data_IF_689608070058
#
_entry.id   IF_689608070058
#
_cell.length_a   1.000
_cell.length_b   1.000
_cell.length_c   1.000
_cell.angle_alpha   90.00
_cell.angle_beta   90.00
_cell.angle_gamma   90.00
#
_symmetry.space_group_name_H-M   'P 1'
#
loop_
_entity.id
_entity.type
_entity.pdbx_description
1 polymer ?
#
# COMPACT_ATOMS: atom_id res chain seq x y z
N UNK A 1 -2.88 -3.72 -0.63
CA UNK A 1 -3.45 -2.93 0.39
C UNK A 1 -2.82 -3.62 1.64
N UNK A 2 -2.34 -3.25 2.50
CA UNK A 2 -1.48 -3.38 4.18
C UNK A 2 -2.92 -4.50 3.79
N UNK A 3 -2.72 -6.07 4.86
CA UNK A 3 -3.69 -6.77 5.00
C UNK A 3 -4.53 -6.06 6.47
N UNK A 4 -5.62 -5.88 6.63
CA UNK A 4 -5.88 -5.71 7.78
C UNK A 4 -6.38 -7.08 8.81
N UNK A 5 -5.66 -6.63 9.62
CA UNK A 5 -4.97 -7.25 10.89
C UNK A 5 -5.02 -6.87 12.67
N UNK A 6 -6.21 -6.86 13.17
CA UNK A 6 -6.65 -6.87 14.97
C UNK A 6 -5.38 -7.31 15.99
N UNK A 7 -4.81 -7.21 16.06
CA UNK A 7 -3.90 -8.07 16.95
C UNK A 7 -3.46 -7.43 18.25
N UNK A 8 -3.03 -8.21 19.36
CA UNK A 8 -2.35 -7.65 20.52
C UNK A 8 -1.09 -7.66 20.07
N UNK A 9 -0.48 -6.51 20.97
CA UNK A 9 0.71 -5.50 20.52
C UNK A 9 1.29 -5.07 21.69
N UNK A 10 2.63 -5.33 22.16
CA UNK A 10 3.17 -4.76 23.29
C UNK A 10 3.42 -3.16 22.91
N UNK A 11 2.93 -2.67 23.82
CA UNK A 11 2.89 -1.40 24.37
C UNK A 11 4.02 -0.55 24.77
N UNK A 12 4.91 0.60 24.15
CA UNK A 12 5.64 1.48 24.71
C UNK A 12 5.16 2.63 25.24
N UNK A 13 4.75 3.26 26.20
CA UNK A 13 4.49 3.93 26.79
C UNK A 13 4.75 5.82 26.30
N UNK A 14 4.35 6.43 25.68
CA UNK A 14 5.57 8.41 25.85
C UNK A 14 4.69 9.05 26.41
N UNK A 15 5.48 10.01 27.06
CA UNK A 15 4.37 11.22 27.17
C UNK A 15 4.22 12.16 25.99
N UNK A 16 3.34 12.74 25.96
CA UNK A 16 2.38 13.55 24.89
C UNK A 16 2.93 14.92 25.44
N UNK A 17 3.52 15.54 24.29
CA UNK A 17 4.64 16.38 24.45
C UNK A 17 3.81 17.84 24.85
N UNK A 18 2.76 17.68 24.17
CA UNK A 18 1.54 18.84 23.93
C UNK A 18 0.45 18.82 24.54
N UNK A 19 0.07 17.75 25.60
CA UNK A 19 -0.92 17.67 26.27
C UNK A 19 -1.05 16.87 27.19
N UNK A 20 -1.95 17.32 28.63
CA UNK A 20 -1.56 16.72 30.09
C UNK A 20 -2.23 15.19 30.51
N UNK A 21 -3.42 15.31 29.59
CA UNK A 21 -4.47 14.39 30.01
C UNK A 21 -4.02 13.12 28.77
N UNK A 22 -2.90 13.05 28.06
CA UNK A 22 -3.00 12.44 27.13
C UNK A 22 -1.88 11.47 26.99
N UNK A 23 -1.29 10.40 26.09
CA UNK A 23 -0.36 9.90 26.56
C UNK A 23 -0.20 9.42 24.69
N UNK A 24 1.35 9.04 24.40
CA UNK A 24 1.09 7.82 22.87
C UNK A 24 1.86 6.18 23.27
N UNK A 25 0.94 5.86 22.84
CA UNK A 25 1.45 4.36 22.93
C UNK A 25 1.58 4.17 21.70
N UNK A 26 3.04 3.68 21.49
CA UNK A 26 3.76 2.78 20.62
C UNK A 26 3.73 1.62 19.92
N UNK A 27 2.95 1.08 18.53
CA UNK A 27 3.12 -0.29 18.36
C UNK A 27 3.66 -0.66 16.73
N UNK A 28 4.88 -0.95 17.10
CA UNK A 28 5.82 -1.27 16.02
C UNK A 28 6.20 0.08 15.89
N UNK A 29 6.20 1.05 14.71
CA UNK A 29 6.86 2.42 14.66
C UNK A 29 5.43 3.39 14.63
N UNK A 30 4.45 2.73 14.80
CA UNK A 30 2.81 3.56 15.06
C UNK A 30 2.80 3.98 15.95
N UNK A 31 2.46 5.58 16.08
CA UNK A 31 1.68 5.67 17.76
C UNK A 31 0.36 6.15 17.77
N UNK A 32 -0.55 5.85 18.68
CA UNK A 32 -1.66 5.90 18.93
C UNK A 32 -1.72 6.97 20.22
N UNK A 33 -2.40 7.98 20.22
CA UNK A 33 -3.20 8.96 21.50
C UNK A 33 -4.06 7.73 21.86
N UNK A 34 -3.44 7.46 23.45
CA UNK A 34 -3.88 7.12 24.58
C UNK A 34 -4.25 8.11 25.96
N UNK A 35 -5.66 7.97 26.55
CA UNK A 35 -5.56 8.38 27.79
C UNK A 35 -4.33 8.39 28.78
N UNK A 36 -4.19 9.54 29.42
CA UNK A 36 -3.25 9.05 30.32
C UNK A 36 -3.36 8.55 31.55
N UNK A 37 -2.27 7.41 32.13
CA UNK A 37 -2.32 6.44 32.55
C UNK A 37 -3.55 5.40 32.89
N UNK A 38 -4.03 4.82 31.20
CA UNK A 38 -4.54 3.69 30.78
C UNK A 38 -3.84 3.03 30.61
N UNK A 39 -2.30 2.63 30.09
CA UNK A 39 -1.51 1.87 30.02
C UNK A 39 -0.27 2.39 30.71
N UNK A 40 0.58 1.50 31.04
CA UNK A 40 2.41 1.26 31.21
C UNK A 40 2.76 0.62 29.91
N UNK A 41 4.14 1.31 29.76
CA UNK A 41 5.36 0.50 29.13
C UNK A 41 5.06 -0.90 29.12
N UNK A 42 5.23 -1.98 28.76
CA UNK A 42 5.14 -3.15 28.82
C UNK A 42 3.85 -4.10 29.13
N UNK A 43 2.65 -3.40 28.87
CA UNK A 43 1.39 -3.80 28.77
C UNK A 43 1.17 -4.14 27.46
N UNK A 44 -0.08 -5.58 27.06
CA UNK A 44 -0.21 -5.91 26.11
C UNK A 44 -1.75 -5.40 25.69
N UNK A 45 -2.07 -4.80 24.64
CA UNK A 45 -3.65 -4.42 24.03
C UNK A 45 -3.60 -4.24 22.63
N UNK A 46 -4.65 -4.49 22.44
CA UNK A 46 -5.39 -4.48 20.84
C UNK A 46 -4.59 -3.45 19.73
N UNK A 47 -4.15 -3.26 19.04
CA UNK A 47 -4.52 -2.61 18.09
C UNK A 47 -5.16 -2.34 16.42
N UNK A 48 -6.02 -1.66 16.71
CA UNK A 48 -7.10 -1.82 15.20
C UNK A 48 -6.46 -0.65 14.29
N UNK A 49 -5.87 -0.97 12.85
CA UNK A 49 -4.99 -0.33 12.24
C UNK A 49 -6.33 0.46 11.42
N UNK A 50 -5.27 2.01 10.84
CA UNK A 50 -6.43 2.98 9.68
C UNK A 50 -7.13 2.22 8.93
N UNK A 51 -8.11 2.69 8.29
CA UNK A 51 -9.30 1.61 7.60
C UNK A 51 -10.19 0.94 7.78
N UNK A 52 -10.14 0.60 9.11
CA UNK A 52 -10.93 -0.30 10.01
C UNK A 52 -12.09 -0.31 10.14
N UNK A 53 -13.22 -0.62 10.39
CA UNK A 53 -14.40 -0.20 10.22
C UNK A 53 -14.86 -0.81 11.66
N UNK A 54 -15.61 -0.33 12.46
CA UNK A 54 -15.78 -0.64 13.96
C UNK A 54 -17.19 -1.28 14.05
N UNK A 55 -17.77 -2.04 14.59
CA UNK A 55 -19.39 -2.08 14.78
C UNK A 55 -19.73 -0.78 15.86
N UNK A 56 -21.08 -0.77 15.97
CA UNK A 56 -21.27 0.57 16.54
C UNK A 56 -21.42 0.25 18.64
N UNK A 57 -21.25 -0.92 19.01
CA UNK A 57 -21.14 -1.67 20.14
C UNK A 57 -19.91 -1.28 20.61
N UNK A 58 -18.84 -1.56 19.69
CA UNK A 58 -17.46 -0.92 19.83
C UNK A 58 -17.29 0.13 19.75
N UNK A 59 -17.60 1.02 19.26
CA UNK A 59 -17.24 2.82 19.04
C UNK A 59 -17.78 3.07 20.45
N UNK A 60 -19.13 2.76 20.99
CA UNK A 60 -19.40 2.93 22.14
C UNK A 60 -19.01 2.80 23.39
N UNK A 61 -18.49 1.55 23.33
CA UNK A 61 -17.57 0.86 24.53
C UNK A 61 -16.68 1.68 24.78
N UNK A 62 -15.65 2.15 23.68
CA UNK A 62 -14.57 2.79 23.46
C UNK A 62 -14.19 4.46 23.97
N UNK A 63 -16.11 5.09 24.00
CA UNK A 63 -15.92 6.09 24.23
C UNK A 63 -15.80 6.68 22.99
N UNK A 64 -15.63 6.55 21.48
CA UNK A 64 -15.60 7.18 20.00
C UNK A 64 -16.15 7.54 19.55
N UNK A 65 -18.01 7.44 20.31
CA UNK A 65 -19.23 7.82 19.10
C UNK A 65 -18.77 9.45 18.56
N UNK A 66 -19.30 9.35 17.42
CA UNK A 66 -19.05 10.66 16.30
C UNK A 66 -18.12 10.84 16.53
N UNK A 67 -16.77 10.61 17.06
CA UNK A 67 -15.03 10.66 16.91
C UNK A 67 -14.39 9.81 15.22
N UNK A 68 -14.82 8.98 14.95
CA UNK A 68 -14.19 8.36 13.96
C UNK A 68 -15.07 8.95 12.28
N UNK A 69 -14.08 8.41 11.37
CA UNK A 69 -14.23 8.79 10.14
C UNK A 69 -15.35 7.97 9.38
N UNK A 70 -16.05 8.75 8.64
CA UNK A 70 -16.96 8.53 7.79
C UNK A 70 -18.74 9.24 7.48
N UNK A 71 -19.56 8.91 7.12
CA UNK A 71 -20.51 9.03 7.44
C UNK A 71 -21.26 8.19 8.40
N UNK A 72 -20.92 7.47 8.47
CA UNK A 72 -21.63 6.41 9.80
C UNK A 72 -20.37 6.89 11.37
N UNK A 73 -19.48 7.49 10.88
CA UNK A 73 -18.21 7.60 12.26
C UNK A 73 -17.80 6.35 12.61
N UNK A 74 -17.42 5.86 11.93
CA UNK A 74 -17.09 4.35 12.17
C UNK A 74 -15.95 4.09 11.59
N UNK A 75 -15.21 4.41 11.09
CA UNK A 75 -13.83 4.42 10.56
C UNK A 75 -12.62 4.89 11.02
N UNK A 76 -11.57 3.90 11.00
CA UNK A 76 -10.64 4.63 11.49
C UNK A 76 -10.16 5.38 10.90
N UNK A 77 -9.13 6.43 10.76
CA UNK A 77 -7.75 7.10 10.05
C UNK A 77 -7.35 7.43 11.30
N UNK A 78 -5.73 7.86 10.67
CA UNK A 78 -4.91 8.72 11.13
C UNK A 78 -5.49 10.39 11.61
N UNK A 79 -5.16 10.83 12.38
CA UNK A 79 -5.23 11.89 12.86
C UNK A 79 -4.29 12.76 13.58
N UNK A 80 -4.16 14.27 13.59
CA UNK A 80 -3.41 15.01 14.57
C UNK A 80 -3.87 15.41 16.04
N UNK A 81 -3.56 15.20 16.68
CA UNK A 81 -4.15 15.66 17.66
C UNK A 81 -2.74 16.48 19.12
N UNK A 82 -3.28 17.40 18.84
CA UNK A 82 -2.34 18.72 19.71
C UNK A 82 -1.02 18.51 18.90
N UNK A 83 -0.81 18.59 18.11
CA UNK A 83 0.26 18.37 16.73
C UNK A 83 0.73 16.98 16.56
N UNK A 84 0.66 15.99 17.92
CA UNK A 84 1.11 14.56 17.05
C UNK A 84 -0.11 13.92 16.52
N UNK A 85 0.84 13.09 15.42
CA UNK A 85 0.21 11.73 14.64
C UNK A 85 -0.26 11.00 15.11
N UNK A 86 -1.52 10.27 15.24
CA UNK A 86 -2.43 9.24 16.24
C UNK A 86 -2.44 8.46 14.77
N UNK A 87 -1.95 7.03 14.33
CA UNK A 87 -2.39 5.85 13.64
C UNK A 87 -2.63 5.20 14.58
N UNK A 88 -4.26 4.38 14.08
CA UNK A 88 -4.70 3.28 14.09
C UNK A 88 -5.57 3.98 16.16
N UNK A 89 -5.79 2.72 16.57
CA UNK A 89 -6.14 2.95 18.07
C UNK A 89 -5.71 2.14 18.50
N UNK A 90 -5.84 2.05 20.03
CA UNK A 90 -5.21 1.32 21.06
C UNK A 90 -6.25 0.93 22.30
N UNK A 91 -6.43 -0.17 22.58
CA UNK A 91 -7.91 -0.32 23.23
C UNK A 91 -7.88 -1.93 23.89
N UNK A 92 -8.55 -2.23 24.90
CA UNK A 92 -8.65 -3.56 25.74
C UNK A 92 -10.25 -3.83 25.75
N UNK A 93 -11.11 -4.55 24.88
CA UNK A 93 -12.53 -4.49 24.47
C UNK A 93 -13.16 -5.82 25.75
N UNK A 94 -13.77 -5.13 25.92
CA UNK A 94 -14.50 -6.44 27.56
C UNK A 94 -14.51 -7.89 27.07
N UNK A 95 -15.51 -8.32 25.28
CA UNK A 95 -15.04 -9.41 24.95
C UNK A 95 -13.75 -9.70 24.80
N UNK A 96 -12.59 -9.61 25.00
CA UNK A 96 -11.14 -9.88 25.37
C UNK A 96 -10.94 -9.47 27.10
N UNK A 97 -11.58 -9.52 28.08
CA UNK A 97 -11.30 -9.60 29.24
C UNK A 97 -10.51 -10.80 29.70
N UNK A 98 -10.92 -11.41 29.48
CA UNK A 98 -10.45 -12.84 30.02
C UNK A 98 -9.25 -13.60 29.05
N UNK A 99 -8.89 -12.79 27.93
CA UNK A 99 -7.64 -13.47 26.86
C UNK A 99 -6.37 -12.87 27.50
N UNK A 100 -5.79 -13.72 27.48
CA UNK A 100 -4.12 -13.99 27.80
C UNK A 100 -3.38 -13.34 26.25
N UNK A 101 -3.52 -11.85 26.53
CA UNK A 101 -2.84 -11.19 25.10
C UNK A 101 -1.26 -11.34 24.94
N UNK A 102 -0.70 -11.32 25.90
CA UNK A 102 0.62 -11.88 25.82
C UNK A 102 0.69 -13.52 25.13
N UNK A 103 0.04 -14.19 25.30
CA UNK A 103 -0.42 -15.65 24.63
C UNK A 103 -0.65 -15.21 23.09
N UNK A 104 -1.45 -14.55 23.06
CA UNK A 104 -2.87 -14.36 21.47
C UNK A 104 -1.47 -13.40 20.43
N UNK A 105 -0.38 -12.42 20.97
CA UNK A 105 0.37 -11.55 20.61
C UNK A 105 1.49 -12.82 20.03
N UNK A 106 2.05 -13.67 21.04
CA UNK A 106 3.11 -14.41 20.10
C UNK A 106 2.32 -15.39 19.04
N UNK A 107 1.11 -15.64 18.99
CA UNK A 107 -0.17 -16.63 18.50
C UNK A 107 0.25 -15.52 16.74
N UNK A 108 0.31 -14.51 17.15
CA UNK A 108 -0.30 -13.30 15.67
C UNK A 108 -1.86 -13.54 15.72
N UNK A 109 -2.63 -13.71 16.81
CA UNK A 109 -4.33 -13.98 16.69
C UNK A 109 -4.95 -12.73 15.87
N UNK A 110 -5.56 -12.69 15.44
CA UNK A 110 -6.37 -11.60 14.60
C UNK A 110 -7.45 -11.53 15.34
N UNK A 111 -7.99 -10.28 15.73
CA UNK A 111 -9.44 -10.58 17.02
C UNK A 111 -10.47 -9.83 15.54
N UNK A 112 -10.30 -9.32 14.49
CA UNK A 112 -10.95 -8.63 13.56
C UNK A 112 -12.18 -9.09 13.37
N UNK A 113 -12.54 -10.62 12.81
CA UNK A 113 -13.73 -11.38 13.00
C UNK A 113 -14.24 -10.99 14.87
N UNK A 114 -13.90 -11.60 15.65
CA UNK A 114 -14.49 -11.63 16.68
C UNK A 114 -15.25 -10.44 17.02
N UNK A 115 -14.74 -9.30 16.73
CA UNK A 115 -14.73 -7.93 17.03
C UNK A 115 -15.50 -7.42 16.08
N UNK A 116 -16.28 -8.15 14.97
CA UNK A 116 -16.96 -7.58 13.80
C UNK A 116 -16.13 -6.02 12.94
N UNK A 117 -14.61 -6.55 13.28
CA UNK A 117 -14.10 -5.26 12.17
C UNK A 117 -14.14 -5.58 11.39
N UNK A 118 -14.42 -4.39 10.18
CA UNK A 118 -14.14 -5.09 8.89
C UNK A 118 -13.16 -4.01 8.01
N UNK A 119 -12.68 -4.47 6.88
CA UNK A 119 -12.03 -3.19 6.42
C UNK A 119 -12.69 -1.99 5.87
N UNK A 120 -12.20 -1.17 5.60
CA UNK A 120 -13.71 0.13 4.71
C UNK A 120 -12.72 -0.34 3.54
N UNK A 121 -13.85 -0.45 2.27
CA UNK A 121 -13.07 -0.70 1.00
C UNK A 121 -13.66 0.86 0.07
N UNK A 122 -13.54 1.65 -0.65
CA UNK A 122 -14.15 3.17 -1.18
C UNK A 122 -14.79 1.98 -2.57
N UNK A 123 -15.37 2.93 -3.08
CA UNK A 123 -16.42 2.94 -4.22
C UNK A 123 -15.87 2.72 -5.41
N UNK A 124 -15.80 1.59 -6.18
CA UNK A 124 -14.48 1.50 -7.28
C UNK A 124 -15.37 2.38 -8.61
N UNK A 125 -14.74 3.39 -9.41
CA UNK A 125 -15.39 3.94 -10.29
C UNK A 125 -15.38 3.36 -11.27
N UNK A 126 -16.58 3.74 -11.98
CA UNK A 126 -17.31 2.73 -13.39
C UNK A 126 -15.74 3.02 -14.22
N UNK A 127 -14.80 3.56 -14.63
CA UNK A 127 -13.94 3.32 -15.18
C UNK A 127 -12.97 2.56 -15.13
N UNK A 128 -13.07 2.19 -13.90
CA UNK A 128 -11.84 0.70 -13.04
C UNK A 128 -12.61 0.02 -12.82
N UNK A 129 -13.64 -0.26 -13.07
CA UNK A 129 -14.45 -1.39 -13.45
C UNK A 129 -14.60 -1.37 -14.35
N UNK A 130 -15.21 -3.28 -14.93
CA UNK A 130 -15.55 -3.82 -16.62
C UNK A 130 -15.95 -5.48 -16.39
N UNK A 131 -16.28 -5.47 -17.52
CA UNK A 131 -16.28 -7.16 -17.97
C UNK A 131 -14.74 -7.78 -17.47
N UNK A 132 -14.90 -8.96 -16.79
CA UNK A 132 -13.87 -10.02 -16.17
C UNK A 132 -14.18 -10.93 -16.65
N UNK A 133 -12.83 -11.70 -17.03
CA UNK A 133 -12.84 -12.85 -17.51
C UNK A 133 -11.44 -14.02 -16.62
N UNK A 134 -12.03 -15.04 -15.98
CA UNK A 134 -10.88 -15.84 -16.04
C UNK A 134 -9.28 -15.99 -16.22
N UNK A 135 -8.03 -15.62 -16.06
CA UNK A 135 -7.14 -15.46 -16.50
C UNK A 135 -5.93 -16.11 -15.61
N UNK A 136 -5.82 -17.63 -15.72
CA UNK A 136 -5.26 -18.50 -15.25
C UNK A 136 -3.45 -18.06 -15.61
N UNK A 137 -3.16 -17.20 -16.60
CA UNK A 137 -2.00 -17.07 -16.90
C UNK A 137 -1.56 -15.57 -16.79
N UNK A 138 -2.24 -14.88 -15.73
CA UNK A 138 -2.18 -13.41 -14.83
C UNK A 138 -0.92 -13.66 -14.02
N UNK A 139 0.19 -13.20 -14.46
CA UNK A 139 1.32 -13.20 -13.41
C UNK A 139 0.63 -12.34 -12.22
N UNK A 140 0.41 -13.14 -10.48
CA UNK A 140 0.32 -12.39 -9.70
C UNK A 140 1.18 -11.16 -8.90
N UNK A 141 0.68 -10.06 -8.45
CA UNK A 141 1.48 -8.67 -8.37
C UNK A 141 1.65 -9.12 -6.87
N UNK A 142 2.10 -8.92 -5.71
CA UNK A 142 2.01 -8.97 -3.97
C UNK A 142 1.22 -7.84 -3.70
N UNK A 143 0.79 -8.20 -2.63
CA UNK A 143 0.60 -6.94 -1.37
C UNK A 143 1.31 -6.94 -0.84
N UNK A 144 1.83 -4.93 -0.93
CA UNK A 144 2.93 -4.21 -0.10
C UNK A 144 2.46 -3.96 1.42
N UNK A 145 3.36 -4.62 2.49
CA UNK A 145 3.01 -4.25 4.04
C UNK A 145 3.81 -2.95 4.13
N UNK A 146 2.79 -2.16 5.69
CA UNK A 146 3.64 -1.07 5.96
C UNK A 146 5.14 -1.54 6.67
N UNK A 147 5.69 -0.68 6.61
CA UNK A 147 7.21 -1.05 7.02
C UNK A 147 7.09 -0.49 8.92
N UNK A 148 5.83 0.28 9.03
CA UNK A 148 5.64 1.09 10.35
C UNK A 148 5.22 -0.66 11.31
N UNK A 149 4.52 -1.25 10.51
CA UNK A 149 4.11 -2.90 10.89
C UNK A 149 5.32 -3.55 11.10
N UNK A 150 6.18 -3.63 10.48
CA UNK A 150 7.15 -5.09 9.93
C UNK A 150 8.56 -3.64 10.07
N UNK A 151 9.02 -3.38 11.14
CA UNK A 151 10.20 -2.77 11.11
C UNK A 151 11.53 -3.64 10.92
N UNK A 152 11.36 -4.47 10.99
CA UNK A 152 12.37 -5.90 10.68
C UNK A 152 12.60 -6.32 9.14
N UNK A 153 11.52 -6.02 8.24
CA UNK A 153 11.72 -6.63 6.84
C UNK A 153 12.99 -6.09 6.36
N UNK A 154 13.67 -5.23 7.00
CA UNK A 154 14.79 -4.92 6.52
C UNK A 154 15.98 -5.15 7.77
N UNK A 155 17.31 -5.46 7.26
CA UNK A 155 18.76 -4.98 8.14
C UNK A 155 19.11 -3.61 8.15
N UNK A 156 19.52 -3.19 9.22
CA UNK A 156 20.24 -1.75 8.94
C UNK A 156 21.48 -2.18 8.32
N UNK A 157 21.52 -1.15 6.83
CA UNK A 157 22.82 -1.16 6.05
C UNK A 157 22.85 -1.96 5.14
N UNK A 158 22.04 -3.18 4.98
CA UNK A 158 21.48 -3.85 3.87
C UNK A 158 21.22 -3.30 2.72
N UNK A 159 21.86 -3.26 1.10
CA UNK A 159 21.40 -2.62 0.09
C UNK A 159 20.11 -2.37 0.03
N UNK A 160 19.54 -1.04 0.05
CA UNK A 160 17.96 -0.96 -1.02
C UNK A 160 18.04 0.09 -1.58
N UNK A 161 16.69 0.04 -2.76
CA UNK A 161 16.36 1.07 -3.44
C UNK A 161 14.78 1.12 -2.95
N UNK A 162 14.79 2.80 -3.01
CA UNK A 162 13.83 3.68 -2.15
C UNK A 162 13.15 4.28 -3.53
N UNK A 163 11.60 3.81 -3.92
CA UNK A 163 11.18 4.41 -5.00
C UNK A 163 9.68 5.38 -4.81
N UNK A 164 9.46 6.54 -5.46
CA UNK A 164 8.37 7.15 -4.89
C UNK A 164 7.28 6.37 -4.93
N UNK A 165 5.88 6.21 -4.01
CA UNK A 165 5.44 5.16 -3.78
C UNK A 165 4.08 6.68 -4.67
N UNK A 166 3.63 6.24 -6.04
CA UNK A 166 2.25 6.97 -6.27
C UNK A 166 0.99 6.72 -5.82
N UNK A 167 0.16 7.80 -5.99
CA UNK A 167 -1.09 7.43 -5.46
C UNK A 167 -2.11 7.42 -6.86
N UNK A 168 -2.45 6.30 -7.21
CA UNK A 168 -3.37 6.60 -8.42
C UNK A 168 -4.01 4.98 -8.01
N UNK A 169 -3.90 4.29 -8.97
CA UNK A 169 -4.48 2.64 -8.84
C UNK A 169 -3.88 1.60 -9.42
N UNK A 170 -2.87 0.44 -8.99
CA UNK A 170 -2.05 -0.43 -9.42
C UNK A 170 -2.78 -1.30 -10.90
N UNK A 171 -2.02 -1.05 -11.93
CA UNK A 171 -2.49 -2.07 -13.02
C UNK A 171 -1.40 -3.12 -13.18
N UNK A 172 -1.86 -4.12 -13.30
CA UNK A 172 -1.54 -5.46 -13.78
C UNK A 172 -1.35 -6.00 -15.06
N UNK A 173 -0.38 -5.44 -15.72
CA UNK A 173 -0.21 -6.17 -17.33
C UNK A 173 0.48 -7.37 -17.16
N UNK A 174 0.14 -8.60 -18.23
CA UNK A 174 1.19 -9.77 -18.00
C UNK A 174 0.81 -10.30 -19.53
N UNK A 175 2.14 -9.79 -20.17
CA UNK A 175 2.24 -10.89 -21.73
C UNK A 175 2.74 -11.85 -21.60
N UNK A 176 1.96 -12.86 -22.47
CA UNK A 176 1.57 -14.46 -22.48
C UNK A 176 2.65 -14.59 -24.06
N UNK A 177 3.64 -14.69 -24.09
CA UNK A 177 4.63 -15.40 -25.58
C UNK A 177 3.75 -16.21 -26.06
N UNK A 178 3.54 -17.32 -26.07
CA UNK A 178 2.78 -18.25 -26.57
C UNK A 178 1.16 -17.33 -26.61
N UNK A 179 0.42 -17.42 -27.92
CA UNK A 179 -0.02 -16.84 -29.13
C UNK A 179 -0.33 -15.04 -28.64
N UNK A 180 0.89 -14.51 -28.19
CA UNK A 180 1.06 -13.33 -27.80
C UNK A 180 -0.15 -12.40 -27.34
N UNK A 181 -0.72 -13.23 -26.13
CA UNK A 181 -1.72 -12.58 -25.57
C UNK A 181 -1.06 -11.60 -24.27
N UNK A 182 -1.93 -10.72 -23.96
CA UNK A 182 -2.13 -9.42 -23.34
C UNK A 182 -3.50 -9.51 -22.45
N UNK A 183 -3.11 -9.69 -21.00
CA UNK A 183 -3.65 -10.09 -19.91
C UNK A 183 -3.51 -8.80 -19.00
N UNK A 184 -4.83 -8.15 -19.23
CA UNK A 184 -4.63 -6.72 -18.27
C UNK A 184 -5.79 -6.39 -16.79
N UNK A 185 -5.16 -6.52 -15.87
CA UNK A 185 -5.73 -6.59 -14.36
C UNK A 185 -5.78 -5.39 -13.54
N UNK A 186 -6.34 -4.97 -12.33
CA UNK A 186 -6.41 -4.07 -11.49
C UNK A 186 -5.50 -5.09 -10.06
N UNK A 187 -5.65 -4.10 -8.68
CA UNK A 187 -5.12 -5.36 -7.91
C UNK A 187 -5.99 -6.32 -7.43
N UNK A 188 -7.45 -5.63 -7.67
CA UNK A 188 -8.72 -6.37 -6.60
C UNK A 188 -9.26 -7.48 -7.71
N UNK A 189 -9.04 -7.05 -8.77
CA UNK A 189 -9.61 -8.35 -9.72
C UNK A 189 -8.22 -9.40 -9.63
N UNK A 190 -7.21 -8.97 -9.78
CA UNK A 190 -6.15 -10.04 -10.07
C UNK A 190 -5.89 -10.74 -8.92
N UNK A 191 -6.01 -10.09 -7.61
CA UNK A 191 -5.67 -10.81 -6.40
C UNK A 191 -7.00 -12.81 -6.35
N UNK A 192 -8.04 -12.47 -7.52
CA UNK A 192 -8.87 -13.76 -7.93
C UNK A 192 -8.88 -14.08 -8.76
N UNK A 193 -6.94 -13.77 -9.57
CA UNK A 193 -7.30 -14.38 -10.77
C UNK A 193 -8.20 -13.95 -12.02
N UNK A 194 -8.56 -13.08 -12.17
CA UNK A 194 -9.48 -12.03 -13.10
C UNK A 194 -8.66 -11.19 -13.51
N UNK A 195 -8.71 -11.20 -15.05
CA UNK A 195 -8.64 -10.16 -15.83
C UNK A 195 -9.58 -9.30 -16.38
N UNK A 196 -9.17 -7.90 -16.87
CA UNK A 196 -10.49 -7.15 -17.08
C UNK A 196 -10.64 -7.38 -19.05
N UNK A 197 -11.62 -7.84 -19.49
CA UNK A 197 -11.70 -7.31 -20.68
C UNK A 197 -11.48 -6.16 -21.64
N UNK A 198 -10.93 -6.38 -22.72
CA UNK A 198 -10.59 -4.88 -23.36
C UNK A 198 -11.79 -4.60 -23.66
N UNK A 199 -11.42 -3.25 -23.50
CA UNK A 199 -12.97 -1.99 -23.52
C UNK A 199 -11.86 -0.79 -23.92
N UNK A 200 -12.36 0.01 -24.42
CA UNK A 200 -12.06 1.45 -24.95
C UNK A 200 -12.07 2.62 -23.81
N UNK A 201 -12.90 2.49 -23.04
CA UNK A 201 -12.84 3.49 -21.95
C UNK A 201 -12.22 2.98 -20.46
N UNK A 202 -12.17 1.62 -20.63
CA UNK A 202 -11.40 0.83 -19.43
C UNK A 202 -10.19 1.81 -18.99
N UNK A 203 -9.94 2.24 -17.69
CA UNK A 203 -8.40 2.87 -17.44
C UNK A 203 -7.63 2.27 -17.55
N UNK A 204 -7.48 0.99 -17.06
CA UNK A 204 -6.34 0.44 -17.42
C UNK A 204 -6.34 -0.12 -18.99
N UNK A 205 -6.98 -0.24 -19.88
CA UNK A 205 -6.70 -0.79 -21.31
C UNK A 205 -6.08 0.51 -21.35
N UNK A 206 -6.83 1.52 -21.58
CA UNK A 206 -6.15 3.12 -21.86
C UNK A 206 -5.08 3.72 -21.92
N UNK A 207 -4.56 2.88 -20.25
CA UNK A 207 -3.07 3.07 -20.15
C UNK A 207 -1.94 2.29 -21.00
N UNK A 208 -2.25 1.36 -21.01
CA UNK A 208 -1.42 -0.13 -21.48
C UNK A 208 -1.22 -0.20 -22.41
N UNK A 209 -2.77 0.67 -23.47
CA UNK A 209 -2.44 1.17 -25.42
C UNK A 209 -1.98 2.12 -25.14
N UNK A 210 -2.09 3.25 -24.00
CA UNK A 210 -1.52 5.01 -24.91
C UNK A 210 -0.26 4.62 -24.44
N UNK A 211 0.97 3.33 -23.68
CA UNK A 211 2.04 3.71 -23.12
C UNK A 211 2.77 2.45 -24.31
N UNK A 212 2.03 1.69 -25.28
CA UNK A 212 2.75 0.49 -25.82
C UNK A 212 3.24 -0.42 -25.10
N UNK A 213 2.75 -0.33 -23.58
CA UNK A 213 3.21 -1.81 -22.75
C UNK A 213 3.49 -2.93 -22.94
N UNK A 214 2.23 -3.49 -23.91
CA UNK A 214 2.85 -4.71 -24.61
C UNK A 214 3.61 -5.00 -25.41
N UNK A 215 4.06 -4.09 -26.19
CA UNK A 215 5.11 -4.14 -27.61
C UNK A 215 6.76 -4.06 -26.50
N UNK A 216 6.61 -3.22 -25.52
CA UNK A 216 7.97 -3.20 -24.42
C UNK A 216 7.93 -4.88 -23.53
N UNK A 217 6.89 -5.39 -23.48
CA UNK A 217 7.20 -6.24 -22.61
C UNK A 217 7.19 -7.87 -23.90
N UNK A 218 6.73 -7.76 -25.07
CA UNK A 218 7.00 -8.75 -26.09
C UNK A 218 8.50 -8.60 -26.35
N UNK A 219 9.26 -7.32 -26.63
CA UNK A 219 10.49 -7.33 -26.59
C UNK A 219 11.19 -7.90 -25.31
N UNK A 220 11.11 -7.33 -24.23
CA UNK A 220 11.31 -8.20 -22.99
C UNK A 220 11.61 -9.64 -22.79
N UNK A 221 10.34 -10.16 -23.33
CA UNK A 221 10.04 -11.68 -23.20
C UNK A 221 11.20 -12.51 -24.26
N UNK A 222 10.81 -11.78 -25.64
CA UNK A 222 11.92 -12.26 -26.28
C UNK A 222 13.82 -12.39 -26.19
N UNK A 223 14.32 -11.29 -25.43
CA UNK A 223 15.02 -11.17 -25.11
C UNK A 223 15.70 -11.63 -23.96
N UNK A 224 14.83 -11.99 -23.25
CA UNK A 224 15.13 -12.99 -22.44
C UNK A 224 14.58 -14.70 -22.07
N UNK A 225 14.26 -14.95 -23.36
CA UNK A 225 13.32 -16.17 -22.92
C UNK A 225 12.88 -16.68 -22.28
N UNK A 226 11.46 -15.37 -22.00
CA UNK A 226 10.72 -15.91 -21.29
C UNK A 226 8.88 -16.29 -21.69
N UNK A 227 8.77 -16.90 -21.35
CA UNK A 227 6.99 -17.54 -21.39
C UNK A 227 6.33 -16.82 -21.14
N UNK A 228 6.06 -15.56 -19.86
CA UNK A 228 5.49 -14.49 -19.82
C UNK A 228 6.24 -13.65 -19.33
N UNK A 229 5.48 -12.24 -18.86
CA UNK A 229 6.08 -10.98 -18.79
C UNK A 229 4.66 -10.11 -18.02
N UNK A 230 5.18 -9.77 -17.01
CA UNK A 230 4.49 -8.63 -16.16
C UNK A 230 5.37 -7.67 -15.87
N UNK A 231 4.26 -6.79 -16.44
CA UNK A 231 4.78 -4.98 -16.28
C UNK A 231 3.81 -4.52 -15.18
N UNK A 232 4.62 -4.21 -14.12
CA UNK A 232 3.23 -3.77 -12.77
C UNK A 232 4.18 -2.08 -12.64
N UNK A 233 2.22 -1.47 -13.07
CA UNK A 233 2.51 -0.08 -13.37
C UNK A 233 1.26 0.79 -12.24
N UNK A 234 1.49 2.11 -11.89
CA UNK A 234 0.61 2.85 -11.37
C UNK A 234 0.24 3.55 -11.88
N UNK A 235 -1.68 3.33 -12.59
CA UNK A 235 -2.15 4.78 -13.21
C UNK A 235 -2.73 5.50 -12.68
N UNK A 236 -2.16 7.29 -12.57
CA UNK A 236 -2.60 8.17 -12.10
C UNK A 236 -2.93 8.94 -13.18
N UNK A 237 -3.43 10.33 -12.33
CA UNK A 237 -3.87 11.44 -12.74
C UNK A 237 -5.40 12.12 -12.54
N UNK A 238 -5.78 13.08 -12.91
CA UNK A 238 -7.03 13.95 -12.37
C UNK A 238 -7.87 13.08 -12.99
N UNK A 239 -8.56 12.55 -12.03
CA UNK A 239 -10.02 11.73 -12.10
C UNK A 239 -9.06 10.20 -11.61
N UNK A 240 -8.91 9.86 -11.74
CA UNK A 240 -8.40 8.14 -11.23
C UNK A 240 -8.40 8.41 -9.24
N UNK A 241 -7.47 9.51 -8.82
CA UNK A 241 -7.35 9.89 -7.53
C UNK A 241 -7.63 11.23 -6.94
N UNK A 242 -7.45 12.16 -6.14
CA UNK A 242 -7.09 13.30 -5.87
C UNK A 242 -5.68 13.97 -5.66
N UNK A 243 -5.06 12.97 -6.10
CA UNK A 243 -3.48 13.64 -6.53
C UNK A 243 -3.56 13.38 -8.19
N UNK A 244 -3.19 14.55 -8.62
CA UNK A 244 -2.98 14.53 -9.98
C UNK A 244 -2.11 14.42 -10.90
N UNK A 245 -0.30 14.50 -9.64
CA UNK A 245 0.53 14.41 -10.46
C UNK A 245 0.76 15.79 -11.98
N UNK A 246 -0.28 16.46 -12.31
CA UNK A 246 -0.20 17.24 -13.47
C UNK A 246 -0.60 16.44 -15.06
N UNK A 247 -1.07 14.87 -14.66
CA UNK A 247 -1.94 14.05 -15.67
C UNK A 247 -3.15 14.34 -15.30
N UNK A 248 -4.12 14.51 -16.81
CA UNK A 248 -5.52 13.94 -16.74
C UNK A 248 -6.23 13.08 -17.64
N UNK A 249 -6.44 12.05 -16.40
CA UNK A 249 -7.36 10.49 -17.05
C UNK A 249 -8.38 10.45 -17.93
N UNK A 250 -8.95 11.70 -17.74
CA UNK A 250 -10.19 11.76 -18.09
C UNK A 250 -10.13 12.53 -19.62
N UNK A 251 -9.04 13.22 -20.16
CA UNK A 251 -8.81 13.69 -21.34
C UNK A 251 -9.03 12.14 -22.45
N UNK A 252 -9.81 12.28 -22.96
CA UNK A 252 -10.09 11.42 -24.31
C UNK A 252 -8.65 11.35 -25.01
N UNK A 253 -8.36 12.37 -25.67
CA UNK A 253 -7.03 12.02 -26.81
C UNK A 253 -5.74 12.10 -25.69
N UNK A 254 -5.26 11.60 -25.05
CA UNK A 254 -4.21 11.47 -24.13
C UNK A 254 -4.67 10.23 -22.95
N UNK A 255 -3.46 9.79 -23.03
CA UNK A 255 -3.39 8.33 -21.99
C UNK A 255 -2.86 8.96 -20.77
N UNK A 256 -3.99 8.23 -19.76
CA UNK A 256 -3.46 8.32 -18.39
C UNK A 256 -1.67 8.35 -18.15
N UNK A 257 -1.79 9.34 -17.03
CA UNK A 257 -0.28 9.13 -16.26
C UNK A 257 -0.28 7.26 -16.11
N UNK A 258 0.94 6.96 -16.20
CA UNK A 258 1.53 5.73 -16.05
C UNK A 258 2.67 5.67 -15.43
N UNK A 259 3.39 4.78 -14.98
CA UNK A 259 4.51 4.52 -14.11
C UNK A 259 4.76 3.28 -13.39
N UNK A 260 5.96 2.21 -14.45
CA UNK A 260 6.43 0.65 -13.67
C UNK A 260 6.57 0.95 -12.58
N UNK A 261 6.12 0.46 -11.42
CA UNK A 261 6.85 0.11 -10.03
C UNK A 261 7.48 -1.00 -10.41
N UNK A 262 7.28 -2.33 -11.12
CA UNK A 262 7.88 -3.51 -11.15
C UNK A 262 7.66 -4.20 -12.39
N UNK A 263 8.63 -5.71 -12.30
CA UNK A 263 9.07 -6.13 -13.80
C UNK A 263 9.30 -7.53 -12.78
N UNK A 264 8.17 -8.51 -13.66
CA UNK A 264 8.42 -10.05 -13.14
C UNK A 264 8.41 -10.71 -14.80
N UNK A 265 9.26 -11.58 -14.65
CA UNK A 265 9.13 -12.82 -16.07
C UNK A 265 9.56 -14.10 -15.57
N UNK A 266 8.55 -15.30 -16.15
CA UNK A 266 8.46 -16.15 -16.30
C UNK A 266 9.84 -17.47 -17.33
N UNK A 267 10.38 -17.68 -16.38
CA UNK A 267 11.54 -18.45 -17.41
C UNK A 267 11.71 -19.48 -17.01
N UNK A 268 11.08 -21.22 -17.91
CA UNK A 268 11.93 -22.46 -16.90
C UNK A 268 10.74 -22.98 -15.76
N UNK A 269 9.25 -22.11 -16.34
CA UNK A 269 8.18 -22.05 -15.02
C UNK A 269 8.75 -21.41 -13.68
N UNK A 270 9.84 -20.49 -13.64
CA UNK A 270 9.96 -19.83 -12.21
C UNK A 270 9.57 -18.38 -12.51
N UNK A 271 8.87 -17.78 -11.90
CA UNK A 271 8.83 -16.00 -11.66
C UNK A 271 9.84 -15.34 -11.17
N UNK A 272 10.59 -14.52 -12.21
CA UNK A 272 11.73 -13.82 -11.27
C UNK A 272 11.61 -12.35 -11.61
N UNK A 273 12.00 -11.43 -10.11
CA UNK A 273 11.23 -10.35 -10.32
C UNK A 273 12.75 -9.62 -10.74
N UNK A 274 12.38 -8.08 -11.39
CA UNK A 274 13.78 -7.46 -12.50
C UNK A 274 13.25 -5.99 -11.70
N UNK A 275 14.56 -5.35 -11.46
CA UNK A 275 14.60 -3.99 -11.37
C UNK A 275 14.10 -3.20 -12.60
N UNK A 276 13.01 -2.25 -12.71
CA UNK A 276 12.81 -1.87 -13.33
C UNK A 276 13.70 -1.10 -14.64
N UNK A 277 14.84 -0.08 -13.71
CA UNK A 277 15.55 0.24 -14.22
C UNK A 277 16.67 -0.44 -15.08
N UNK A 278 16.96 -1.64 -14.76
CA UNK A 278 17.99 -2.71 -15.20
C UNK A 278 17.25 -3.03 -16.33
N UNK A 279 15.85 -3.58 -16.21
CA UNK A 279 14.85 -4.30 -17.42
C UNK A 279 14.78 -3.70 -18.29
N UNK A 280 14.05 -2.46 -18.33
CA UNK A 280 13.86 -1.78 -19.21
C UNK A 280 14.69 -0.63 -20.08
N UNK A 281 14.83 -0.60 -21.17
CA UNK A 281 15.65 0.42 -22.14
C UNK A 281 15.06 2.46 -21.74
N UNK A 282 16.35 2.93 -21.43
CA UNK A 282 15.83 4.44 -20.71
C UNK A 282 14.68 4.98 -21.94
N UNK A 283 13.83 5.65 -20.98
CA UNK A 283 12.56 6.23 -21.87
C UNK A 283 11.85 5.28 -22.60
N UNK A 284 12.33 3.71 -22.32
CA UNK A 284 11.16 2.97 -23.11
C UNK A 284 9.55 2.66 -22.24
N UNK A 285 9.57 2.83 -21.13
CA UNK A 285 8.34 3.08 -20.68
C UNK A 285 8.67 4.25 -19.03
N UNK A 286 7.84 5.10 -18.74
CA UNK A 286 8.00 6.15 -17.25
C UNK A 286 8.13 4.80 -16.31
N UNK A 287 8.91 5.61 -15.43
CA UNK A 287 8.85 4.20 -13.86
C UNK A 287 8.79 5.60 -13.16
N UNK A 288 8.24 4.45 -11.83
CA UNK A 288 8.43 5.36 -10.85
C UNK A 288 9.62 6.07 -10.50
N UNK A 289 9.70 7.32 -10.11
CA UNK A 289 11.38 8.16 -9.55
C UNK A 289 11.77 7.04 -8.40
N UNK A 290 12.85 6.57 -8.92
CA UNK A 290 13.96 6.29 -7.87
C UNK A 290 14.63 7.48 -6.98
N UNK A 291 14.88 7.34 -5.70
CA UNK A 291 14.87 8.48 -4.79
C UNK A 291 16.27 8.22 -3.71
N UNK A 292 15.91 6.95 -4.41
CA UNK A 292 17.40 6.57 -3.16
C UNK A 292 17.91 5.44 -3.39
N UNK A 293 19.23 4.76 -3.57
CA UNK A 293 20.20 3.53 -3.58
C UNK A 293 20.96 3.75 -2.58
N UNK A 294 21.41 2.53 -2.03
CA UNK A 294 22.40 2.69 -0.77
C UNK A 294 21.94 1.69 0.36
N UNK A 295 22.81 1.82 1.28
CA UNK A 295 22.33 1.11 2.50
C UNK A 295 20.73 1.34 3.60
N UNK A 296 20.46 0.51 3.92
CA UNK A 296 18.80 0.74 4.39
C UNK A 296 19.50 1.35 5.85
N UNK A 297 18.81 2.58 6.43
CA UNK A 297 18.51 3.25 7.43
C UNK A 297 16.52 3.83 7.38
N UNK A 298 16.33 3.32 8.77
CA UNK A 298 15.28 3.92 9.10
C UNK A 298 14.75 5.49 9.08
N UNK A 299 15.54 6.24 9.44
CA UNK A 299 15.56 7.40 9.42
C UNK A 299 15.54 7.79 7.80
N UNK A 300 16.86 7.85 6.91
CA UNK A 300 16.16 7.73 5.54
C UNK A 300 15.36 7.51 4.98
N UNK A 301 14.56 6.75 5.37
CA UNK A 301 13.39 5.70 5.01
C UNK A 301 12.35 6.95 4.96
N UNK A 302 11.81 7.09 6.71
CA UNK A 302 11.17 8.08 6.76
C UNK A 302 11.27 9.30 6.51
N UNK A 303 12.35 9.92 6.05
CA UNK A 303 12.59 11.24 5.98
C UNK A 303 12.22 11.25 4.12
N UNK A 304 12.45 9.84 3.60
CA UNK A 304 12.34 10.00 2.00
C UNK A 304 11.27 10.06 1.67
N UNK A 305 10.20 9.05 2.69
CA UNK A 305 8.41 9.18 2.93
C UNK A 305 7.80 10.56 2.42
N UNK A 306 8.13 11.52 2.92
CA UNK A 306 7.90 12.98 2.93
C UNK A 306 8.56 13.68 2.29
N UNK A 307 7.96 14.27 2.16
CA UNK A 307 8.08 16.31 0.85
C UNK A 307 7.40 15.98 0.19
N UNK A 308 7.51 16.44 -1.10
CA UNK A 308 7.02 16.95 -2.74
C UNK A 308 7.25 15.67 -3.36
N UNK A 309 6.17 15.24 -4.06
CA UNK A 309 6.26 14.71 -5.55
C UNK A 309 7.54 14.92 -6.31
N UNK A 310 8.29 13.90 -7.07
CA UNK A 310 9.01 13.99 -8.05
C UNK A 310 8.21 13.65 -9.47
N UNK A 311 7.11 13.07 -9.40
CA UNK A 311 6.80 12.46 -10.89
C UNK A 311 6.17 13.84 -11.76
N UNK A 312 6.03 14.69 -10.95
CA UNK A 312 5.92 16.26 -11.90
C UNK A 312 6.94 16.73 -12.46
N UNK A 313 8.06 17.03 -12.07
CA UNK A 313 8.92 17.51 -11.76
C UNK A 313 8.65 18.88 -11.34
N UNK A 314 7.34 19.01 -10.78
CA UNK A 314 6.88 20.84 -10.23
C UNK A 314 6.46 21.13 -8.76
N UNK A 315 6.78 20.13 -8.10
CA UNK A 315 6.12 19.95 -6.83
C UNK A 315 4.75 19.83 -6.44
N UNK A 316 3.86 19.52 -7.36
CA UNK A 316 2.34 19.97 -7.61
C UNK A 316 1.76 19.97 -6.06
N UNK A 317 1.93 18.26 -5.66
CA UNK A 317 1.11 18.16 -4.39
C UNK A 317 2.24 17.31 -3.50
N UNK A 318 1.91 17.04 -1.79
CA UNK A 318 2.64 15.83 -1.34
C UNK A 318 2.80 14.50 -1.90
N UNK A 319 4.40 13.71 -1.84
CA UNK A 319 4.28 12.85 -2.35
C UNK A 319 3.20 12.02 -1.04
N UNK A 320 2.63 11.00 -1.48
CA UNK A 320 2.40 9.42 -0.42
C UNK A 320 3.32 9.13 0.37
N UNK A 321 4.59 8.87 -0.14
CA UNK A 321 5.22 7.52 0.38
C UNK A 321 6.37 7.23 0.15
N UNK A 322 7.00 6.27 0.12
CA UNK A 322 8.07 5.51 -0.66
C UNK A 322 7.73 4.06 -0.31
N UNK A 323 8.22 3.13 -1.93
CA UNK A 323 8.48 1.76 -1.42
C UNK A 323 9.93 1.45 -1.25
N UNK A 324 10.22 0.61 -0.95
CA UNK A 324 11.59 0.16 -0.31
C UNK A 324 11.23 -1.57 -0.92
N UNK A 325 12.77 -1.68 -1.32
CA UNK A 325 13.03 -3.13 -2.01
C UNK A 325 14.80 -3.54 -1.89
N UNK A 326 14.96 -4.49 -1.52
CA UNK A 326 16.47 -5.01 -1.38
C UNK A 326 16.87 -4.33 -3.04
N UNK A 327 17.88 -4.24 -3.14
CA UNK A 327 18.72 -3.99 -4.30
C UNK A 327 19.25 -5.64 -5.02
N UNK A 328 19.74 -6.53 -4.26
CA UNK A 328 18.78 -7.27 -4.88
C UNK A 328 17.96 -8.49 -4.24
N UNK A 329 16.84 -9.11 -4.89
CA UNK A 329 15.90 -9.92 -4.76
C UNK A 329 16.02 -10.84 -3.22
N UNK A 330 15.51 -10.83 -2.46
CA UNK A 330 15.38 -11.49 -1.48
C UNK A 330 13.98 -12.03 -0.76
N UNK A 331 13.50 -13.29 -0.51
CA UNK A 331 12.15 -14.02 0.69
C UNK A 331 12.33 -12.74 1.96
N UNK A 332 11.33 -12.28 2.17
CA UNK A 332 11.46 -11.90 3.89
C UNK A 332 10.49 -13.02 4.89
N UNK A 333 11.30 -13.70 5.53
CA UNK A 333 10.42 -14.74 6.62
C UNK A 333 9.49 -13.90 7.41
N UNK A 334 9.82 -12.41 7.83
CA UNK A 334 8.69 -11.76 8.38
C UNK A 334 7.41 -11.33 7.52
N UNK A 335 7.58 -11.06 6.43
CA UNK A 335 6.23 -10.94 5.20
C UNK A 335 5.76 -12.23 4.89
N UNK A 336 6.58 -13.14 4.92
CA UNK A 336 5.81 -14.49 4.09
C UNK A 336 6.02 -14.53 2.97
N UNK A 337 6.92 -13.47 2.32
CA UNK A 337 7.32 -13.19 0.90
C UNK A 337 8.10 -12.45 0.06
N UNK A 338 8.09 -11.54 -1.04
CA UNK A 338 9.09 -11.03 -1.35
C UNK A 338 9.54 -9.57 0.25
N UNK A 339 10.44 -8.94 0.17
CA UNK A 339 11.15 -8.59 0.77
C UNK A 339 10.82 -7.26 0.37
N UNK A 340 9.68 -6.77 0.17
CA UNK A 340 9.12 -5.42 0.16
C UNK A 340 7.91 -4.71 0.98
N UNK A 341 7.96 -3.38 0.94
CA UNK A 341 7.41 -2.46 1.94
C UNK A 341 7.28 -1.52 1.98
N UNK A 342 6.47 -0.27 2.29
CA UNK A 342 5.87 0.94 1.64
C UNK A 342 6.18 1.84 3.06
N UNK A 343 6.59 2.94 3.41
CA UNK A 343 6.03 4.05 4.19
C UNK A 343 5.37 5.11 3.80
N UNK A 344 4.71 5.13 4.39
CA UNK A 344 3.76 5.89 4.12
C UNK A 344 3.51 7.52 4.58
N UNK A 345 3.50 8.87 3.96
CA UNK A 345 4.54 9.80 4.76
C UNK A 345 3.06 10.93 5.64
N UNK A 346 3.39 11.15 7.05
CA UNK A 346 2.53 11.34 7.92
C UNK A 346 1.80 12.49 7.41
N UNK A 347 2.50 13.41 6.48
CA UNK A 347 1.56 15.01 6.18
C UNK A 347 0.65 14.20 5.18
N UNK A 348 0.87 12.99 4.29
CA UNK A 348 -0.50 12.61 3.13
C UNK A 348 -1.29 11.72 3.95
N UNK A 349 -1.03 11.14 5.25
CA UNK A 349 -1.91 10.46 5.91
C UNK A 349 -2.98 11.34 6.09
N UNK A 350 -2.56 12.49 7.05
CA UNK A 350 -3.46 13.80 7.38
C UNK A 350 -3.85 14.97 6.67
N UNK A 351 -3.84 14.43 5.53
CA UNK A 351 -3.65 15.63 3.65
C UNK A 351 -5.72 15.90 4.01
N UNK A 352 -5.69 17.11 4.00
CA UNK A 352 -7.38 17.96 3.85
C UNK A 352 -7.79 17.33 2.33
N UNK A 353 -9.11 16.76 2.66
CA UNK A 353 -9.67 16.19 1.82
C UNK A 353 -9.22 15.43 0.42
N UNK A 354 -8.57 14.42 1.05
CA UNK A 354 -7.88 13.11 0.49
C UNK A 354 -8.99 12.31 0.18
N UNK A 355 -9.13 11.75 -1.09
CA UNK A 355 -9.67 10.87 -1.50
C UNK A 355 -9.07 9.45 -1.93
N UNK A 356 -9.64 8.26 -1.08
CA UNK A 356 -8.77 6.81 -1.66
C UNK A 356 -10.03 5.89 -2.54
N UNK A 357 -10.05 5.94 -3.31
CA UNK A 357 -10.40 4.62 -4.56
C UNK A 357 -9.37 3.93 -4.56
N UNK A 358 -10.38 2.72 -5.00
CA UNK A 358 -9.44 1.20 -5.48
C UNK A 358 -10.01 0.83 -6.55
#
# INVERSE_FOLDING_TARGET
MSTLRVTAEELTIHHHPNADALELAQVGLYRAVVAKGAYESGDFALYIPEQAVLPAELIDELGLTGRLAGSASNRVRAVRLRGELSQGLVCRPRALADVDLVQAAKEGTDFAELLGITKWAPPVPTTMDGEVESAPDLLPWVDIENLQRYPHIFEPGEPVVLTEKLHGTACLMTYVAEGEQVLVSSKGFGSKGLALKEEERNLYWRAVRGHDVPAVAARLAAKLGASRVGIFGEVYGTGVQDLGYGAQARAADTPPGYAVFDVSVEIDGEVRWLDPYAALSDGELPLVPRLFEGPYGLDVVLELASGRETVSGRDLHLREGVVIRPAAERYSPVVGGRAIAKAVSPAYLTRKGGTEYE
#
